data_IF_663259860533
#
_entry.id   IF_663259860533
#
_cell.length_a   1.000
_cell.length_b   1.000
_cell.length_c   1.000
_cell.angle_alpha   90.00
_cell.angle_beta   90.00
_cell.angle_gamma   90.00
#
_symmetry.space_group_name_H-M   'P 1'
#
loop_
_entity.id
_entity.type
_entity.pdbx_description
1 polymer ?
#
# COMPACT_ATOMS: atom_id res chain seq x y z
N UNK A 1 -6.37 20.64 -9.09
CA UNK A 1 -5.23 19.88 -9.47
C UNK A 1 -5.38 18.74 -9.73
N UNK A 2 -5.22 18.01 -10.86
CA UNK A 2 -5.60 16.64 -11.02
C UNK A 2 -4.16 15.42 -10.74
N UNK A 3 -4.48 14.34 -10.72
CA UNK A 3 -3.25 13.27 -11.08
C UNK A 3 -3.00 12.62 -12.30
N UNK A 4 -1.78 12.77 -12.85
CA UNK A 4 -0.75 12.73 -11.66
C UNK A 4 -0.25 14.39 -11.79
N UNK A 5 0.50 15.00 -10.51
CA UNK A 5 1.04 16.08 -9.94
C UNK A 5 2.31 16.45 -9.34
N UNK A 6 3.40 16.00 -9.94
CA UNK A 6 4.75 15.81 -10.29
C UNK A 6 4.92 17.40 -8.69
N UNK A 7 5.95 17.15 -8.03
CA UNK A 7 6.37 18.08 -7.24
C UNK A 7 5.79 18.96 -6.45
N UNK A 8 4.61 19.13 -6.45
CA UNK A 8 3.49 19.76 -6.29
C UNK A 8 2.46 18.96 -4.92
N UNK A 9 2.48 19.75 -3.83
CA UNK A 9 1.39 19.12 -2.68
C UNK A 9 0.12 19.23 -3.44
N UNK A 10 -0.39 18.25 -3.23
CA UNK A 10 -1.98 18.25 -3.86
C UNK A 10 -2.93 18.04 -2.74
N UNK A 11 -3.55 19.02 -2.62
CA UNK A 11 -4.70 18.39 -1.67
C UNK A 11 -6.13 17.52 -2.24
N UNK A 12 -6.43 16.43 -1.26
CA UNK A 12 -7.16 15.65 -1.60
C UNK A 12 -8.40 15.91 -1.10
N UNK A 13 -8.28 15.59 0.60
CA UNK A 13 -9.51 15.85 1.56
C UNK A 13 -9.24 16.96 2.17
N UNK A 14 -9.72 17.25 3.01
CA UNK A 14 -9.18 18.06 4.05
C UNK A 14 -8.31 18.52 5.16
N UNK A 15 -8.07 16.76 5.43
CA UNK A 15 -6.94 16.59 6.27
C UNK A 15 -5.72 15.99 5.57
N UNK A 16 -6.21 15.45 4.47
CA UNK A 16 -4.84 14.84 3.38
C UNK A 16 -4.75 15.66 1.90
N UNK A 17 -2.77 15.51 1.69
CA UNK A 17 -2.38 15.97 1.04
C UNK A 17 -1.81 14.91 0.41
N UNK A 18 -1.35 14.81 -1.10
CA UNK A 18 -0.54 14.36 -1.40
C UNK A 18 0.93 14.67 -2.38
N UNK A 19 2.29 14.76 -2.12
CA UNK A 19 3.20 15.10 -2.61
C UNK A 19 4.02 13.83 -3.52
N UNK A 20 3.35 13.79 -5.09
CA UNK A 20 3.61 12.45 -5.82
C UNK A 20 5.34 12.42 -6.05
N UNK A 21 6.11 11.69 -5.75
CA UNK A 21 7.55 11.17 -6.15
C UNK A 21 7.50 10.84 -7.43
N UNK A 22 8.60 11.32 -8.22
CA UNK A 22 8.51 10.81 -10.10
C UNK A 22 9.53 10.03 -9.66
N UNK A 23 9.32 9.04 -9.68
CA UNK A 23 9.69 7.24 -9.81
C UNK A 23 8.45 6.16 -10.40
N UNK A 24 8.54 6.52 -12.14
CA UNK A 24 7.74 6.04 -12.20
C UNK A 24 7.93 4.22 -13.07
N UNK A 25 6.90 3.73 -12.72
CA UNK A 25 7.82 2.25 -12.91
C UNK A 25 6.54 1.36 -13.29
N UNK A 26 6.74 -0.27 -13.29
CA UNK A 26 5.40 -0.88 -13.60
C UNK A 26 5.02 -1.07 -12.00
N UNK A 27 5.47 -1.11 -11.31
CA UNK A 27 5.04 -1.27 -9.64
C UNK A 27 4.53 -0.17 -9.65
N UNK A 28 5.39 0.83 -9.40
CA UNK A 28 5.10 2.51 -8.67
C UNK A 28 3.55 3.12 -9.81
N UNK A 29 3.32 2.59 -10.92
CA UNK A 29 2.55 3.24 -11.54
C UNK A 29 3.10 4.75 -12.40
N UNK A 30 2.87 5.90 -11.73
CA UNK A 30 3.31 7.15 -12.00
C UNK A 30 4.14 7.74 -10.52
N UNK A 31 4.61 7.23 -9.71
CA UNK A 31 5.28 7.01 -8.82
C UNK A 31 4.83 6.67 -7.30
N UNK A 32 5.39 6.97 -6.24
CA UNK A 32 5.12 6.79 -4.86
C UNK A 32 4.44 8.01 -4.27
N UNK A 33 3.12 8.21 -3.96
CA UNK A 33 2.01 8.88 -3.32
C UNK A 33 2.55 8.90 -1.67
N UNK A 34 3.42 9.73 -1.48
CA UNK A 34 3.71 10.44 0.23
C UNK A 34 2.58 11.13 0.65
N UNK A 35 1.81 11.15 1.34
CA UNK A 35 0.63 11.28 2.33
C UNK A 35 1.40 12.03 3.30
N UNK A 36 0.61 13.91 3.14
CA UNK A 36 1.03 14.86 4.02
C UNK A 36 -0.63 14.94 4.95
N UNK A 37 -0.40 14.40 5.79
CA UNK A 37 -1.74 14.62 6.82
C UNK A 37 -1.63 16.11 7.65
N UNK A 38 -2.63 16.39 7.89
CA UNK A 38 -2.80 17.36 8.73
C UNK A 38 -4.16 18.15 8.76
N UNK A 39 -4.51 18.40 10.45
CA UNK A 39 -5.72 18.57 10.82
C UNK A 39 -6.19 20.09 11.02
N UNK A 40 -7.25 20.44 10.50
CA UNK A 40 -7.02 22.11 10.66
C UNK A 40 -6.09 23.02 12.03
N UNK A 41 -5.85 24.14 11.46
CA UNK A 41 -5.12 24.85 12.37
C UNK A 41 -3.70 23.88 12.99
N UNK A 42 -3.24 23.02 12.45
CA UNK A 42 -1.74 22.32 12.96
C UNK A 42 -1.06 23.00 12.04
N UNK A 43 0.32 23.48 12.43
CA UNK A 43 1.31 23.89 11.82
C UNK A 43 2.32 22.36 11.82
N UNK A 44 1.93 21.31 12.72
CA UNK A 44 2.66 20.03 12.05
C UNK A 44 2.39 19.31 11.15
N UNK A 45 2.81 18.58 10.26
CA UNK A 45 2.16 17.71 9.59
C UNK A 45 2.57 16.34 10.30
N UNK A 46 1.83 14.80 9.66
CA UNK A 46 2.16 13.54 9.66
C UNK A 46 2.67 13.25 8.57
N UNK A 47 3.41 12.48 7.98
CA UNK A 47 3.83 12.23 6.50
C UNK A 47 3.62 10.59 6.39
N UNK A 48 2.99 9.90 5.80
CA UNK A 48 2.87 8.93 5.50
C UNK A 48 3.86 8.18 4.18
N UNK A 49 4.56 7.33 4.55
CA UNK A 49 5.83 6.62 3.33
C UNK A 49 6.09 7.83 2.90
N UNK A 50 7.51 8.10 3.14
CA UNK A 50 8.20 9.10 2.73
C UNK A 50 9.08 9.15 1.51
N UNK A 51 8.75 7.97 0.77
CA UNK A 51 8.84 7.69 -0.62
C UNK A 51 10.45 6.77 -0.87
N UNK A 52 11.00 6.57 -2.03
CA UNK A 52 12.43 6.14 -2.12
C UNK A 52 13.34 7.42 -1.95
N UNK A 53 14.65 6.83 -1.99
CA UNK A 53 15.18 8.05 -1.64
C UNK A 53 15.78 8.75 -2.60
N UNK A 54 15.02 9.90 -3.21
CA UNK A 54 15.02 10.79 -3.92
C UNK A 54 15.00 12.32 -3.27
N UNK A 55 16.36 12.86 -3.35
CA UNK A 55 16.51 14.09 -2.91
C UNK A 55 15.84 14.74 -2.90
N UNK A 56 15.46 15.37 -3.90
CA UNK A 56 14.70 16.55 -4.21
C UNK A 56 12.85 16.14 -3.91
N UNK A 57 12.55 15.26 -4.18
CA UNK A 57 11.35 14.83 -3.27
C UNK A 57 11.30 15.18 -1.85
N UNK A 58 12.30 14.49 -1.16
CA UNK A 58 12.65 14.71 0.21
C UNK A 58 12.67 15.73 0.75
N UNK A 59 14.27 16.68 -0.10
CA UNK A 59 13.94 17.83 0.44
C UNK A 59 12.64 18.83 0.25
N UNK A 60 11.43 18.85 -0.59
CA UNK A 60 10.26 19.22 -0.68
C UNK A 60 9.57 18.51 0.38
N UNK A 61 9.61 17.72 0.67
CA UNK A 61 8.58 16.74 1.84
C UNK A 61 9.27 17.96 3.62
N UNK A 62 10.73 17.81 3.50
CA UNK A 62 11.25 19.45 4.82
C UNK A 62 10.53 20.20 4.45
N UNK A 63 10.29 20.91 3.47
CA UNK A 63 10.03 22.65 3.08
C UNK A 63 8.49 22.69 3.79
N UNK A 64 7.69 21.76 3.75
CA UNK A 64 6.12 21.63 4.09
C UNK A 64 6.31 22.06 5.59
N UNK A 65 7.17 22.48 6.51
CA UNK A 65 7.19 22.90 7.83
C UNK A 65 7.58 21.07 8.77
N UNK A 66 7.33 21.62 10.14
CA UNK A 66 7.65 20.60 11.07
C UNK A 66 6.90 19.68 10.75
N UNK A 67 7.29 18.23 10.44
CA UNK A 67 6.91 17.06 10.72
C UNK A 67 7.75 16.05 11.53
N UNK A 68 6.46 15.94 12.98
CA UNK A 68 7.36 15.22 14.40
C UNK A 68 7.29 13.74 13.74
N UNK A 69 6.38 13.61 13.22
CA UNK A 69 6.31 12.15 13.25
C UNK A 69 6.02 11.44 11.21
N UNK A 70 6.32 10.53 11.59
CA UNK A 70 6.39 9.33 10.24
C UNK A 70 5.47 8.25 9.92
N UNK A 71 5.04 7.81 9.59
CA UNK A 71 4.21 6.46 9.52
C UNK A 71 4.49 5.77 8.26
N UNK A 72 4.97 4.53 8.68
CA UNK A 72 5.15 3.87 7.41
C UNK A 72 4.29 2.33 7.36
N UNK A 73 4.02 2.62 5.86
CA UNK A 73 2.91 1.35 5.70
C UNK A 73 3.30 0.01 5.58
N UNK A 74 4.56 -0.49 5.19
CA UNK A 74 5.10 -1.46 5.08
C UNK A 74 6.12 -1.77 4.52
N UNK A 75 7.17 -2.84 4.25
CA UNK A 75 8.57 -2.82 3.92
C UNK A 75 9.36 -2.38 2.76
N UNK A 76 8.56 -2.12 1.69
CA UNK A 76 9.24 -1.67 0.31
C UNK A 76 9.82 -0.91 0.27
N UNK A 77 10.73 -0.46 -0.35
CA UNK A 77 11.92 0.46 -0.50
C UNK A 77 11.66 1.88 -0.83
N UNK A 78 10.75 1.56 -2.13
CA UNK A 78 10.05 2.95 -2.63
C UNK A 78 8.98 3.39 -1.49
N UNK A 79 8.83 3.03 -0.56
CA UNK A 79 8.00 3.73 0.71
C UNK A 79 8.80 3.89 2.08
N UNK A 80 10.18 3.40 2.25
CA UNK A 80 11.40 3.64 3.16
C UNK A 80 12.54 3.89 3.34
N UNK A 81 12.52 4.00 1.22
CA UNK A 81 13.86 4.80 1.32
C UNK A 81 14.37 5.55 1.55
N UNK A 82 13.49 6.70 1.66
CA UNK A 82 13.69 7.88 2.03
C UNK A 82 13.87 8.21 3.19
N UNK A 83 13.35 7.49 4.12
CA UNK A 83 13.92 7.69 5.78
C UNK A 83 14.43 8.47 6.31
N UNK A 84 15.77 8.11 6.03
CA UNK A 84 17.08 8.00 7.04
C UNK A 84 17.24 9.57 6.48
N UNK A 85 17.21 10.08 5.23
CA UNK A 85 17.15 11.43 5.06
C UNK A 85 16.34 12.21 5.36
N UNK A 86 14.85 12.09 5.11
CA UNK A 86 13.93 12.71 5.68
C UNK A 86 14.13 13.09 7.32
N UNK A 87 14.84 12.34 8.27
CA UNK A 87 14.60 12.21 9.79
C UNK A 87 15.72 13.07 9.47
N UNK A 88 16.88 12.99 9.11
CA UNK A 88 18.09 14.08 8.94
C UNK A 88 17.84 15.33 8.72
N UNK A 89 16.80 15.08 8.02
CA UNK A 89 16.56 16.65 7.85
C UNK A 89 15.14 17.69 8.70
N UNK A 90 14.55 16.85 9.20
CA UNK A 90 13.20 16.69 10.06
C UNK A 90 13.32 16.91 11.65
N UNK A 91 14.40 15.95 11.93
CA UNK A 91 14.36 15.05 12.98
C UNK A 91 13.04 14.11 13.44
N UNK A 92 12.45 13.94 12.46
CA UNK A 92 11.41 13.05 12.91
C UNK A 92 10.93 11.78 13.60
N UNK A 93 10.43 11.41 14.98
CA UNK A 93 9.85 9.59 15.20
C UNK A 93 9.51 9.49 13.96
N UNK A 94 10.07 7.89 13.54
CA UNK A 94 9.40 6.96 12.45
C UNK A 94 8.72 6.03 13.09
N UNK A 95 7.50 5.43 12.98
CA UNK A 95 6.87 4.47 13.36
C UNK A 95 6.66 3.34 12.17
N UNK A 96 6.67 1.80 12.91
CA UNK A 96 5.79 0.83 11.65
C UNK A 96 5.90 -0.43 12.54
N UNK A 97 5.74 -1.13 11.44
CA UNK A 97 5.37 -2.65 12.43
C UNK A 97 5.99 -3.67 13.37
N UNK A 98 7.68 -3.28 12.35
CA UNK A 98 8.59 -4.13 12.82
C UNK A 98 9.88 -2.88 13.11
N UNK A 99 10.95 -3.10 13.82
CA UNK A 99 12.04 -2.19 14.04
C UNK A 99 12.90 -1.85 13.10
N UNK A 100 13.08 -2.93 12.12
CA UNK A 100 14.00 -2.26 11.11
C UNK A 100 13.69 -0.67 10.77
N UNK A 101 12.65 -0.02 10.47
CA UNK A 101 12.34 1.36 10.01
C UNK A 101 12.08 2.07 10.99
N UNK A 102 11.94 2.14 12.55
CA UNK A 102 11.86 2.82 13.23
C UNK A 102 13.10 3.65 13.73
N UNK A 103 12.76 5.00 13.91
CA UNK A 103 13.81 6.18 14.54
C UNK A 103 13.13 6.89 15.38
N UNK A 104 13.74 7.34 16.44
CA UNK A 104 13.51 7.86 17.76
C UNK A 104 12.98 7.29 18.72
N UNK A 105 12.01 7.69 19.19
CA UNK A 105 11.08 6.66 20.75
C UNK A 105 9.75 6.84 20.28
N UNK A 106 9.33 6.33 19.17
CA UNK A 106 7.92 5.92 19.07
C UNK A 106 7.70 4.74 18.97
N UNK A 107 8.26 3.83 19.48
CA UNK A 107 7.46 2.24 19.05
C UNK A 107 7.34 1.70 18.08
N UNK A 108 6.72 0.43 17.90
CA UNK A 108 5.98 0.03 17.05
C UNK A 108 4.68 0.14 16.75
N UNK A 109 4.21 0.33 15.23
CA UNK A 109 2.53 0.05 15.26
C UNK A 109 2.12 -1.04 16.08
N UNK A 110 0.79 -1.25 16.38
CA UNK A 110 -0.20 -1.80 16.31
C UNK A 110 -1.51 -1.87 16.10
N UNK A 111 -1.80 -3.04 15.98
CA UNK A 111 -3.55 -3.13 14.87
C UNK A 111 -4.72 -2.76 15.79
N UNK A 112 -5.27 -1.27 15.55
CA UNK A 112 -6.66 -1.14 16.39
C UNK A 112 -5.80 0.48 17.16
N UNK A 113 -4.47 0.82 17.25
CA UNK A 113 -3.90 1.81 17.89
C UNK A 113 -4.49 3.11 17.25
N UNK A 114 -4.81 4.18 18.10
CA UNK A 114 -4.89 5.28 17.75
C UNK A 114 -4.17 6.34 18.30
N UNK A 115 -3.57 6.77 17.21
CA UNK A 115 -2.81 7.93 17.38
C UNK A 115 -2.83 9.33 17.19
N UNK A 116 -2.64 10.43 18.36
CA UNK A 116 -3.28 11.55 17.93
C UNK A 116 -2.04 12.42 17.39
N UNK A 117 -2.22 13.28 16.62
CA UNK A 117 -0.72 13.86 16.08
C UNK A 117 -1.28 15.01 15.20
N UNK A 118 -0.30 15.85 14.61
CA UNK A 118 -0.70 17.21 13.88
C UNK A 118 -2.31 17.62 13.84
N UNK A 119 -3.44 17.03 14.81
CA UNK A 119 -4.39 17.82 15.17
C UNK A 119 -5.54 16.57 14.54
N UNK A 120 -4.98 15.51 14.34
CA UNK A 120 -5.78 14.88 13.78
C UNK A 120 -5.96 13.08 14.40
N UNK A 121 -6.74 12.26 14.50
CA UNK A 121 -7.05 10.96 15.05
C UNK A 121 -6.66 10.22 13.82
N UNK A 122 -5.67 9.17 13.79
CA UNK A 122 -5.20 8.43 12.94
C UNK A 122 -5.16 6.89 14.19
N UNK A 123 -6.14 6.24 12.78
CA UNK A 123 -6.08 4.61 13.79
C UNK A 123 -5.35 3.95 12.80
N UNK A 124 -4.69 2.64 13.23
CA UNK A 124 -3.74 1.93 12.73
C UNK A 124 -5.07 0.67 12.42
N UNK A 125 -5.18 0.26 10.93
CA UNK A 125 -5.37 -0.70 10.71
C UNK A 125 -4.29 -1.98 10.48
N UNK A 126 -3.75 -3.29 10.80
CA UNK A 126 -3.10 -4.44 9.99
C UNK A 126 -3.54 -4.68 8.83
N UNK A 127 -3.32 -4.54 7.83
CA UNK A 127 -4.15 -4.77 6.12
C UNK A 127 -2.80 -6.21 5.75
N UNK A 128 -1.98 -7.20 6.80
CA UNK A 128 -1.21 -7.55 6.07
C UNK A 128 -1.73 -8.53 4.47
N UNK A 129 -1.42 -8.85 3.49
CA UNK A 129 -1.55 -9.72 2.94
C UNK A 129 -0.65 -9.36 1.48
N UNK A 130 -0.43 -8.13 1.41
CA UNK A 130 0.31 -7.90 0.25
C UNK A 130 1.67 -7.89 0.81
N UNK A 131 2.13 -7.67 1.87
CA UNK A 131 3.38 -7.93 2.62
C UNK A 131 2.54 -8.29 4.03
N UNK A 132 3.54 -9.40 5.37
CA UNK A 132 3.17 -9.56 6.22
C UNK A 132 2.95 -8.26 7.48
N UNK A 133 3.98 -7.44 6.92
CA UNK A 133 3.89 -5.94 7.87
C UNK A 133 2.98 -4.97 7.44
N UNK A 134 2.28 -5.04 6.29
CA UNK A 134 1.24 -4.26 5.77
C UNK A 134 -0.09 -3.53 6.87
N UNK A 135 -0.18 -1.95 6.89
CA UNK A 135 -0.84 -1.62 7.73
C UNK A 135 -1.45 -0.54 7.01
N UNK A 136 -2.67 -0.03 7.12
CA UNK A 136 -3.59 1.09 6.34
C UNK A 136 -3.62 2.32 7.47
N UNK A 137 -3.92 2.80 7.34
CA UNK A 137 -3.93 4.60 8.17
C UNK A 137 -5.54 4.73 8.10
N UNK A 138 -6.31 4.73 9.19
CA UNK A 138 -7.67 5.28 9.13
C UNK A 138 -7.86 6.81 9.44
N UNK A 139 -8.66 7.37 8.73
CA UNK A 139 -8.99 8.75 9.30
C UNK A 139 -10.41 8.88 9.24
N UNK A 140 -11.23 9.83 9.91
CA UNK A 140 -12.54 10.41 9.69
C UNK A 140 -13.05 9.97 8.34
N UNK A 141 -12.35 10.64 7.48
CA UNK A 141 -13.27 11.02 5.73
C UNK A 141 -12.35 9.66 4.74
N UNK A 142 -10.94 9.40 5.32
CA UNK A 142 -10.76 8.65 4.29
C UNK A 142 -9.87 7.37 5.03
N UNK A 143 -9.18 6.86 3.74
CA UNK A 143 -8.64 5.68 4.52
C UNK A 143 -6.94 6.01 3.58
N UNK A 144 -5.93 5.42 4.22
CA UNK A 144 -4.44 5.35 3.30
C UNK A 144 -4.45 3.65 3.20
N UNK A 145 -3.91 3.52 1.81
CA UNK A 145 -3.78 2.10 2.18
C UNK A 145 -2.81 1.43 1.30
N UNK A 146 -1.70 2.25 1.68
CA UNK A 146 -0.13 1.89 0.82
C UNK A 146 -0.79 1.18 -0.12
N UNK A 147 0.14 -0.32 -0.54
CA UNK A 147 -0.44 -1.17 -1.79
C UNK A 147 -1.13 -1.81 -1.43
N UNK A 148 -2.02 -2.16 -0.18
CA UNK A 148 -3.08 -2.99 -0.40
C UNK A 148 -4.15 -3.13 -1.65
N UNK A 149 -4.90 -1.48 -1.33
CA UNK A 149 -5.64 -0.87 -2.76
C UNK A 149 -4.74 0.22 -3.53
N UNK A 150 -4.71 -0.13 -4.67
CA UNK A 150 -3.66 0.86 -5.73
C UNK A 150 -4.89 1.77 -6.27
N UNK A 151 -4.55 2.79 -6.85
CA UNK A 151 -5.08 3.85 -7.55
C UNK A 151 -5.98 3.18 -8.89
N UNK A 152 -5.09 2.27 -9.26
CA UNK A 152 -5.42 0.99 -10.91
C UNK A 152 -4.48 0.09 -10.64
N UNK A 153 -5.06 -1.09 -11.80
CA UNK A 153 -4.68 -2.30 -11.40
C UNK A 153 -5.19 -3.00 -9.70
N UNK A 154 -4.51 -3.48 -9.69
CA UNK A 154 -4.02 -4.40 -8.64
C UNK A 154 -2.93 -4.77 -8.14
N UNK A 155 -3.11 -5.33 -6.58
CA UNK A 155 -1.84 -5.00 -5.96
C UNK A 155 -1.30 -6.64 -6.19
N UNK A 156 0.46 -6.12 -6.03
CA UNK A 156 0.98 -7.51 -6.40
C UNK A 156 0.77 -8.47 -5.01
N UNK A 157 1.07 -9.47 -4.26
CA UNK A 157 1.13 -10.78 -3.15
C UNK A 157 2.36 -10.94 -3.37
N UNK A 158 3.11 -10.24 -2.34
CA UNK A 158 4.78 -10.61 -2.35
C UNK A 158 5.11 -12.48 -1.90
N UNK A 159 5.96 -12.75 -2.38
CA UNK A 159 6.38 -14.43 -2.14
C UNK A 159 7.17 -14.56 -1.02
N UNK A 160 7.58 -13.69 -0.49
CA UNK A 160 8.65 -13.92 0.89
C UNK A 160 7.64 -14.04 2.21
N UNK A 161 6.65 -13.34 2.16
CA UNK A 161 5.74 -13.26 3.47
C UNK A 161 4.30 -12.77 3.35
N UNK A 162 3.92 -12.53 1.94
CA UNK A 162 2.74 -12.30 1.55
C UNK A 162 1.84 -13.46 1.35
N UNK A 163 0.55 -12.79 1.90
CA UNK A 163 -0.53 -14.24 2.11
C UNK A 163 -1.95 -13.65 1.06
N UNK A 164 -2.66 -14.75 0.20
CA UNK A 164 -3.89 -14.47 -0.28
C UNK A 164 -4.71 -14.37 0.82
N UNK A 165 -4.82 -15.32 2.08
CA UNK A 165 -5.45 -15.70 2.70
C UNK A 165 -5.94 -13.81 3.48
N UNK A 166 -4.66 -13.66 4.29
CA UNK A 166 -4.68 -12.32 5.07
C UNK A 166 -5.09 -11.48 4.25
N UNK A 167 -4.59 -11.04 2.99
CA UNK A 167 -5.18 -10.01 1.45
C UNK A 167 -6.72 -10.54 1.75
N UNK A 168 -7.17 -11.15 1.47
CA UNK A 168 -8.34 -11.35 1.35
C UNK A 168 -9.58 -10.73 2.62
N UNK A 169 -9.16 -11.35 3.72
CA UNK A 169 -9.57 -10.60 4.91
C UNK A 169 -8.93 -9.30 5.37
N UNK A 170 -8.14 -9.15 4.87
CA UNK A 170 -7.73 -7.36 4.91
C UNK A 170 -8.97 -6.35 4.10
N UNK A 171 -8.64 -6.87 3.11
CA UNK A 171 -9.84 -6.11 1.82
C UNK A 171 -11.38 -6.01 2.42
N UNK A 172 -12.06 -7.53 3.56
CA UNK A 172 -13.18 -7.36 4.31
C UNK A 172 -12.89 -6.29 5.16
N UNK A 173 -12.13 -6.39 5.76
CA UNK A 173 -11.88 -5.38 6.86
C UNK A 173 -12.11 -3.99 6.53
N UNK A 174 -11.26 -3.56 5.20
CA UNK A 174 -11.52 -2.11 4.76
C UNK A 174 -12.39 -2.22 3.96
N UNK A 175 -13.57 -2.92 3.64
CA UNK A 175 -14.67 -2.71 2.92
C UNK A 175 -15.84 -2.37 4.09
N UNK A 176 -15.34 -3.11 5.36
CA UNK A 176 -16.30 -2.83 6.53
C UNK A 176 -16.36 -1.83 7.34
N UNK A 177 -15.43 -0.62 6.98
CA UNK A 177 -15.01 0.56 7.60
C UNK A 177 -16.46 1.53 7.21
N UNK A 178 -16.82 1.18 6.19
CA UNK A 178 -17.80 1.75 5.12
C UNK A 178 -17.47 3.12 3.79
N UNK A 179 -18.29 3.75 3.74
CA UNK A 179 -17.64 4.62 2.75
C UNK A 179 -16.57 5.80 3.56
N UNK A 180 -15.00 5.79 2.53
CA UNK A 180 -14.24 6.74 2.92
C UNK A 180 -13.81 7.06 1.42
N UNK A 181 -12.77 8.12 1.17
CA UNK A 181 -12.09 8.41 -0.21
C UNK A 181 -10.80 7.53 0.32
N UNK A 182 -10.16 6.73 -0.74
CA UNK A 182 -9.30 5.51 -0.50
C UNK A 182 -7.91 6.46 -1.10
N UNK A 183 -7.01 6.35 -0.51
CA UNK A 183 -6.02 7.15 -0.43
C UNK A 183 -4.93 6.35 -0.65
N UNK A 184 -4.19 5.56 -2.33
CA UNK A 184 -3.26 4.68 -2.02
C UNK A 184 -2.13 5.00 -2.25
N UNK A 185 -1.16 4.03 -2.11
CA UNK A 185 0.51 4.08 -1.90
C UNK A 185 0.64 4.68 -3.65
N UNK A 186 -0.34 4.33 -4.81
CA UNK A 186 0.52 4.53 -6.30
C UNK A 186 -1.07 4.70 -6.53
N UNK A 187 -0.70 5.67 -7.93
CA UNK A 187 -1.95 6.06 -8.70
C UNK A 187 -2.64 6.81 -7.85
N UNK A 188 -4.07 7.03 -8.59
CA UNK A 188 -5.29 7.99 -8.60
C UNK A 188 -5.95 7.75 -7.19
N UNK A 189 -6.54 8.74 -6.47
CA UNK A 189 -7.61 8.71 -5.65
C UNK A 189 -8.88 7.74 -5.95
N UNK A 190 -9.46 7.05 -5.22
CA UNK A 190 -11.24 5.91 -5.24
C UNK A 190 -11.75 7.35 -3.92
N UNK A 191 -13.35 7.71 -4.93
CA UNK A 191 -14.24 7.79 -4.22
C UNK A 191 -15.07 7.26 -2.78
N UNK A 192 -15.12 5.83 -3.18
CA UNK A 192 -15.52 5.08 -2.69
C UNK A 192 -14.63 3.97 -2.20
N UNK A 193 -14.38 3.36 -0.79
CA UNK A 193 -13.64 2.52 -0.47
C UNK A 193 -14.63 1.19 -0.10
N UNK A 194 -16.09 1.06 -0.42
CA UNK A 194 -16.51 -0.01 -0.36
C UNK A 194 -16.95 -1.09 -1.93
N UNK A 195 -16.92 0.16 -2.89
CA UNK A 195 -16.89 -0.13 -4.15
C UNK A 195 -15.29 -0.80 -4.57
N UNK A 196 -14.68 -0.06 -4.72
CA UNK A 196 -13.26 -0.30 -4.80
C UNK A 196 -12.41 -1.66 -4.22
N UNK A 197 -12.96 -1.98 -2.89
CA UNK A 197 -12.60 -3.37 -2.35
C UNK A 197 -13.77 -4.17 -2.74
N UNK A 198 -14.83 -3.97 -3.20
CA UNK A 198 -15.62 -4.98 -3.58
C UNK A 198 -15.18 -5.70 -5.23
N UNK A 199 -14.61 -4.56 -6.10
CA UNK A 199 -14.33 -4.79 -7.42
C UNK A 199 -12.88 -5.77 -6.89
N UNK A 200 -11.76 -5.12 -5.94
CA UNK A 200 -11.12 -6.11 -5.60
C UNK A 200 -11.21 -7.55 -5.46
N UNK A 201 -12.09 -7.49 -4.57
CA UNK A 201 -12.57 -8.97 -3.84
C UNK A 201 -13.22 -9.67 -5.64
N UNK A 202 -13.63 -9.29 -6.14
CA UNK A 202 -14.30 -9.72 -7.03
C UNK A 202 -12.88 -10.57 -7.98
N UNK A 203 -12.19 -9.41 -8.60
CA UNK A 203 -10.61 -9.27 -9.25
C UNK A 203 -9.83 -10.91 -8.54
N UNK A 204 -9.90 -10.61 -7.29
CA UNK A 204 -9.17 -11.90 -6.49
C UNK A 204 -9.78 -13.22 -6.64
N UNK A 205 -10.91 -13.01 -6.65
CA UNK A 205 -11.76 -14.40 -6.75
C UNK A 205 -11.61 -15.13 -8.43
N UNK A 206 -11.90 -14.25 -9.57
CA UNK A 206 -11.74 -14.58 -10.64
C UNK A 206 -10.53 -15.06 -11.23
N UNK A 207 -9.10 -14.45 -10.82
CA UNK A 207 -8.53 -14.49 -11.19
C UNK A 207 -7.69 -16.20 -10.06
N UNK A 208 -7.76 -16.12 -9.08
CA UNK A 208 -8.04 -17.51 -8.31
C UNK A 208 -8.63 -18.71 -8.93
N UNK A 209 -9.72 -18.03 -9.58
CA UNK A 209 -10.40 -19.19 -10.65
C UNK A 209 -10.00 -20.00 -11.70
N UNK A 210 -9.22 -18.64 -12.19
CA UNK A 210 -8.34 -18.92 -13.89
C UNK A 210 -7.27 -19.65 -13.38
N UNK A 211 -6.59 -19.27 -11.97
CA UNK A 211 -5.06 -20.23 -12.01
C UNK A 211 -5.77 -21.68 -11.54
N UNK A 212 -6.54 -21.65 -10.77
CA UNK A 212 -7.35 -23.13 -10.55
C UNK A 212 -7.31 -24.26 -11.46
N UNK A 213 -8.25 -23.12 -12.26
CA UNK A 213 -8.72 -24.23 -13.84
C UNK A 213 -7.19 -24.37 -14.71
N UNK A 214 -6.32 -23.49 -14.80
CA UNK A 214 -4.69 -23.84 -15.12
C UNK A 214 -4.09 -24.65 -14.43
N UNK A 215 -3.97 -25.15 -12.92
CA UNK A 215 -3.71 -26.23 -12.67
C UNK A 215 -4.11 -27.38 -13.26
N UNK A 216 -5.34 -27.23 -13.00
CA UNK A 216 -6.39 -28.71 -13.88
C UNK A 216 -5.88 -29.09 -14.96
N UNK A 217 -5.40 -28.34 -15.95
CA UNK A 217 -5.23 -28.13 -17.13
C UNK A 217 -3.50 -28.90 -17.76
N UNK A 218 -2.81 -28.20 -16.51
CA UNK A 218 -1.40 -28.08 -16.81
C UNK A 218 -1.09 -29.35 -15.88
N UNK A 219 -1.78 -29.89 -15.09
CA UNK A 219 -1.25 -30.44 -13.97
C UNK A 219 -0.58 -30.24 -12.62
N UNK A 220 -0.97 -31.17 -11.74
CA UNK A 220 -0.14 -30.61 -10.12
C UNK A 220 1.15 -30.61 -10.25
N UNK A 221 1.54 -30.83 -10.69
CA UNK A 221 3.17 -30.20 -11.19
C UNK A 221 3.79 -28.96 -12.04
N UNK A 222 2.83 -28.48 -12.56
CA UNK A 222 2.33 -27.08 -12.82
C UNK A 222 3.86 -26.12 -11.59
N UNK A 223 4.88 -25.09 -12.66
CA UNK A 223 5.21 -24.34 -12.14
C UNK A 223 4.43 -22.91 -12.39
N UNK A 224 4.92 -21.93 -10.98
CA UNK A 224 4.21 -20.95 -11.08
C UNK A 224 4.40 -20.07 -12.41
N UNK A 225 5.92 -20.46 -13.25
CA UNK A 225 5.84 -20.15 -14.29
C UNK A 225 5.21 -20.00 -15.53
N UNK A 226 5.02 -21.77 -15.57
CA UNK A 226 3.71 -22.10 -16.55
C UNK A 226 2.47 -21.91 -16.42
N UNK A 227 2.31 -21.27 -15.14
CA UNK A 227 0.52 -21.46 -14.65
C UNK A 227 0.69 -19.38 -15.69
N UNK A 228 1.46 -18.98 -14.71
CA UNK A 228 1.44 -17.53 -16.02
C UNK A 228 1.52 -17.53 -17.26
N UNK A 229 2.51 -18.06 -17.70
CA UNK A 229 2.61 -18.36 -19.07
C UNK A 229 0.70 -18.93 -19.85
N UNK A 230 0.32 -19.34 -18.89
CA UNK A 230 -1.44 -20.00 -19.43
C UNK A 230 -2.02 -18.73 -18.93
N UNK A 231 -2.50 -18.29 -17.70
CA UNK A 231 -3.17 -17.11 -17.30
C UNK A 231 -2.96 -15.96 -17.53
N UNK A 232 -2.38 -15.36 -17.59
CA UNK A 232 -1.36 -13.99 -18.38
C UNK A 232 -1.00 -14.05 -19.61
N UNK A 233 -1.09 -14.76 -20.54
CA UNK A 233 -0.93 -14.82 -21.66
C UNK A 233 -1.30 -14.03 -22.64
N UNK A 234 -2.50 -13.04 -22.34
CA UNK A 234 -2.45 -11.70 -22.53
C UNK A 234 -1.55 -10.11 -22.23
N UNK A 235 -1.09 -10.19 -20.93
CA UNK A 235 -0.56 -9.25 -20.41
C UNK A 235 0.45 -9.50 -20.60
N UNK A 236 1.43 -7.85 -20.31
CA UNK A 236 3.09 -7.75 -21.38
C UNK A 236 3.85 -8.50 -19.95
N UNK A 237 4.63 -9.32 -21.16
CA UNK A 237 5.67 -9.77 -20.29
C UNK A 237 6.74 -9.35 -19.15
N UNK A 238 6.63 -7.84 -19.16
CA UNK A 238 7.36 -7.28 -18.02
C UNK A 238 6.71 -7.84 -16.83
N UNK A 239 5.68 -7.98 -17.01
CA UNK A 239 4.84 -7.97 -15.62
C UNK A 239 4.64 -8.94 -14.74
N UNK A 240 5.29 -10.53 -15.77
CA UNK A 240 4.97 -11.81 -15.54
C UNK A 240 5.57 -12.34 -13.94
N UNK A 241 7.17 -11.32 -13.93
CA UNK A 241 8.01 -11.55 -12.53
C UNK A 241 7.14 -11.59 -11.82
N UNK A 242 6.43 -10.22 -11.17
CA UNK A 242 5.09 -9.78 -10.21
C UNK A 242 4.29 -10.42 -10.42
N UNK A 243 3.60 -10.98 -11.53
CA UNK A 243 2.46 -12.51 -11.67
C UNK A 243 2.69 -13.51 -10.91
N UNK A 244 4.22 -13.79 -11.08
CA UNK A 244 4.64 -15.41 -10.64
C UNK A 244 4.45 -15.24 -9.31
N UNK A 245 4.79 -13.82 -8.55
CA UNK A 245 4.96 -13.73 -7.39
C UNK A 245 3.36 -13.95 -6.39
N UNK A 246 2.36 -13.52 -7.56
CA UNK A 246 0.86 -13.36 -6.87
C UNK A 246 0.65 -14.79 -7.12
N UNK A 247 0.75 -15.63 -8.07
CA UNK A 247 0.52 -17.00 -8.58
C UNK A 247 1.04 -18.26 -7.36
N UNK A 248 2.29 -17.64 -7.04
CA UNK A 248 3.13 -18.77 -5.54
C UNK A 248 1.94 -18.41 -4.52
N UNK A 249 1.55 -17.58 -4.51
CA UNK A 249 0.75 -17.07 -3.17
C UNK A 249 -1.07 -17.71 -3.27
N UNK A 250 -1.31 -17.62 -4.84
CA UNK A 250 -2.30 -18.36 -4.78
C UNK A 250 -2.51 -19.56 -5.16
N UNK A 251 -1.03 -20.71 -5.37
CA UNK A 251 -1.22 -21.76 -5.40
C UNK A 251 -0.77 -22.48 -3.93
N UNK A 252 -0.21 -21.72 -3.08
CA UNK A 252 0.12 -22.16 -1.32
C UNK A 252 -1.01 -22.20 -0.99
N UNK A 253 -2.14 -21.42 -1.05
CA UNK A 253 -3.88 -20.91 -0.87
C UNK A 253 -4.98 -22.16 -1.37
N UNK A 254 -4.77 -22.50 -1.96
CA UNK A 254 -5.12 -23.66 -3.10
C UNK A 254 -5.07 -24.80 -2.17
N UNK A 255 -3.14 -24.97 -2.02
CA UNK A 255 -3.02 -26.24 -1.48
C UNK A 255 -3.69 -26.12 0.20
N UNK A 256 -3.99 -25.55 0.51
CA UNK A 256 -4.36 -25.55 2.19
C UNK A 256 -6.19 -25.25 1.84
N UNK A 257 -6.92 -25.14 1.04
CA UNK A 257 -8.07 -25.41 1.04
C UNK A 257 -8.23 -26.84 0.96
N UNK A 258 -9.40 -27.27 1.85
CA UNK A 258 -9.43 -28.67 1.91
C UNK A 258 -10.22 -29.00 0.71
N UNK A 259 -10.27 -30.29 0.14
CA UNK A 259 -10.74 -30.88 -1.39
C UNK A 259 -12.13 -30.88 -1.12
N UNK A 260 -13.05 -29.72 -1.64
CA UNK A 260 -14.51 -30.56 -1.48
C UNK A 260 -14.33 -31.78 -2.93
#
# INVERSE_FOLDING_TARGET
MTHPAYGVLRPVTETASVLLCHNPGPLTLEGTNTWVLRGPGSDDAVVIDPGPDDDAHLARLAELGPIPLVLISHRHGDHTDGIDTLVAATGATVRSVGSGFQRGLGGPLTDGEVIDAAGLRITVLATPGHTADSVSFVLEDAVLTADTILGRGTAVIDDEDGSLADYLDSLRRLQGLGQRTVLPGHGPEHGDLVEVASMYLAHRRDRLDQVRQAVRVLGDGATARQVVEHVYADVDETLWDAAEKSVRAQLAFLRDEPSR
#
